data_IF_116498470893
#
_entry.id   IF_116498470893
#
_cell.length_a   1.000
_cell.length_b   1.000
_cell.length_c   1.000
_cell.angle_alpha   90.00
_cell.angle_beta   90.00
_cell.angle_gamma   90.00
#
_symmetry.space_group_name_H-M   'P 1'
#
loop_
_entity.id
_entity.type
_entity.pdbx_description
1 polymer ?
#
# COMPACT_ATOMS: atom_id res chain seq x y z
N UNK A 1 -29.32 37.38 18.87
CA UNK A 1 -28.34 36.19 17.88
C UNK A 1 -27.12 36.87 17.33
N UNK A 2 -27.21 38.00 16.56
CA UNK A 2 -26.55 38.40 15.47
C UNK A 2 -25.35 38.37 15.74
N UNK A 3 -25.25 39.41 17.37
CA UNK A 3 -23.40 39.55 18.14
C UNK A 3 -23.32 37.88 18.30
N UNK A 4 -23.59 37.08 19.23
CA UNK A 4 -22.39 35.68 19.54
C UNK A 4 -22.37 35.37 17.50
N UNK A 5 -22.54 34.86 16.43
CA UNK A 5 -22.71 35.22 15.41
C UNK A 5 -21.39 35.81 14.89
N UNK A 6 -21.10 36.99 15.01
CA UNK A 6 -20.10 38.40 15.15
C UNK A 6 -19.09 37.87 15.61
N UNK A 7 -18.95 37.84 16.93
CA UNK A 7 -18.05 37.06 17.64
C UNK A 7 -17.21 36.05 17.33
N UNK A 8 -18.04 35.29 16.70
CA UNK A 8 -17.14 33.44 16.63
C UNK A 8 -16.59 34.19 15.05
N UNK A 9 -17.40 35.10 14.33
CA UNK A 9 -16.36 34.74 13.20
C UNK A 9 -15.04 35.98 13.29
N UNK A 10 -15.47 37.11 14.29
CA UNK A 10 -14.38 37.83 14.52
C UNK A 10 -13.14 37.16 15.25
N UNK A 11 -13.81 36.09 16.31
CA UNK A 11 -12.38 35.22 16.78
C UNK A 11 -11.70 34.50 15.83
N UNK A 12 -12.31 34.00 14.61
CA UNK A 12 -12.29 32.79 13.76
C UNK A 12 -10.73 33.91 12.69
N UNK A 13 -11.33 35.06 12.46
CA UNK A 13 -10.62 35.63 11.27
C UNK A 13 -10.58 37.11 11.28
N UNK A 14 -9.78 37.90 12.83
CA UNK A 14 -9.90 39.20 12.79
C UNK A 14 -9.01 40.49 11.97
N UNK A 15 -8.44 39.94 11.09
CA UNK A 15 -8.01 40.72 10.10
C UNK A 15 -9.02 41.29 9.43
N UNK A 16 -9.73 40.20 9.07
CA UNK A 16 -10.30 39.74 7.65
C UNK A 16 -12.10 41.23 7.58
N UNK A 17 -12.14 40.40 9.26
CA UNK A 17 -13.61 40.95 9.76
C UNK A 17 -13.33 42.49 9.90
N UNK A 18 -11.88 43.39 10.38
CA UNK A 18 -11.56 44.16 10.52
C UNK A 18 -11.80 45.05 9.25
N UNK A 19 -10.61 44.43 7.88
CA UNK A 19 -10.85 44.98 6.82
C UNK A 19 -12.42 45.50 6.59
N UNK A 20 -13.22 43.97 6.39
CA UNK A 20 -14.73 43.99 5.86
C UNK A 20 -15.39 45.58 6.40
N UNK A 21 -15.46 45.45 7.69
CA UNK A 21 -15.99 46.16 8.76
C UNK A 21 -15.65 47.98 8.31
N UNK A 22 -14.29 48.03 8.29
CA UNK A 22 -13.57 49.40 7.79
C UNK A 22 -14.08 49.80 6.37
N UNK A 23 -13.87 48.55 5.40
CA UNK A 23 -14.59 48.61 3.58
C UNK A 23 -15.85 49.23 3.99
N UNK A 24 -16.87 48.48 4.75
CA UNK A 24 -17.99 48.88 4.93
C UNK A 24 -18.43 50.54 5.25
N UNK A 25 -17.53 50.77 6.55
CA UNK A 25 -17.94 52.19 6.84
C UNK A 25 -17.35 53.26 5.99
N UNK A 26 -16.05 52.84 4.93
CA UNK A 26 -15.84 53.90 4.21
C UNK A 26 -17.32 53.98 2.87
N UNK A 27 -18.18 52.74 2.64
CA UNK A 27 -18.91 52.77 1.87
C UNK A 27 -20.16 53.44 2.40
N UNK A 28 -20.49 53.65 3.47
CA UNK A 28 -21.45 54.50 4.25
C UNK A 28 -21.44 55.88 4.50
N UNK A 29 -19.91 56.10 4.76
CA UNK A 29 -19.80 57.38 4.72
C UNK A 29 -19.20 58.24 3.41
N UNK A 30 -19.20 57.36 2.60
CA UNK A 30 -18.92 57.63 0.85
C UNK A 30 -20.39 58.31 0.43
N UNK A 31 -21.19 56.89 0.71
CA UNK A 31 -22.58 57.62 0.73
C UNK A 31 -23.12 58.94 1.05
N UNK A 32 -22.94 59.10 2.49
CA UNK A 32 -23.42 60.00 2.97
C UNK A 32 -22.59 61.12 2.50
N UNK A 33 -21.53 61.21 2.10
CA UNK A 33 -21.09 62.67 1.62
C UNK A 33 -21.38 62.71 -0.27
N UNK A 34 -21.87 61.74 -0.68
CA UNK A 34 -22.46 61.85 -2.18
C UNK A 34 -23.65 62.69 -2.34
N UNK A 35 -24.21 63.08 -0.88
CA UNK A 35 -25.46 63.85 -0.96
C UNK A 35 -25.15 65.29 -1.20
N UNK A 36 -24.09 65.56 -0.84
CA UNK A 36 -23.53 67.21 -0.88
C UNK A 36 -23.03 67.14 -2.58
N UNK A 37 -22.91 68.67 -2.63
CA UNK A 37 -22.15 69.16 -4.08
C UNK A 37 -20.64 69.56 -4.58
N UNK A 38 -20.16 69.81 -5.50
CA UNK A 38 -19.18 70.45 -5.12
C UNK A 38 -18.30 69.27 -4.99
N UNK A 39 -16.79 69.54 -4.14
CA UNK A 39 -15.74 68.57 -4.19
C UNK A 39 -15.78 67.52 -2.82
N UNK A 40 -16.89 67.78 -2.26
CA UNK A 40 -16.90 66.37 -0.90
C UNK A 40 -17.79 65.94 -1.90
N UNK A 41 -18.53 65.83 -2.72
CA UNK A 41 -19.38 65.06 -3.63
C UNK A 41 -18.15 63.58 -4.35
N UNK A 42 -17.37 64.69 -4.76
CA UNK A 42 -16.30 63.75 -5.24
C UNK A 42 -15.29 62.81 -4.43
N UNK A 43 -15.10 63.24 -3.20
CA UNK A 43 -14.39 62.66 -2.24
C UNK A 43 -14.97 61.45 -1.52
N UNK A 44 -16.54 61.90 -1.88
CA UNK A 44 -17.37 60.69 -1.48
C UNK A 44 -17.29 59.80 -2.31
N UNK A 45 -17.37 59.66 -3.81
CA UNK A 45 -17.57 58.37 -4.94
C UNK A 45 -16.04 58.15 -4.45
N UNK A 46 -15.17 58.90 -4.34
CA UNK A 46 -13.90 57.87 -3.89
C UNK A 46 -13.90 56.90 -3.04
N UNK A 47 -13.95 57.59 -2.15
CA UNK A 47 -14.32 56.73 -0.58
C UNK A 47 -14.97 55.42 -0.78
N UNK A 48 -16.50 55.64 -1.32
CA UNK A 48 -17.29 54.85 -1.50
C UNK A 48 -16.46 53.50 -2.61
N UNK A 49 -15.96 53.68 -3.46
CA UNK A 49 -14.65 52.94 -4.19
C UNK A 49 -13.69 52.44 -3.67
N UNK A 50 -12.88 52.95 -2.78
CA UNK A 50 -11.87 51.67 -1.80
C UNK A 50 -12.68 51.36 -1.10
N UNK A 51 -13.97 52.01 -0.34
CA UNK A 51 -14.58 50.78 0.46
C UNK A 51 -15.07 50.04 -0.02
N UNK A 52 -15.34 49.76 -1.27
CA UNK A 52 -16.07 48.96 -2.10
C UNK A 52 -14.94 47.39 -2.63
N UNK A 53 -13.90 48.25 -2.93
CA UNK A 53 -12.85 47.63 -3.67
C UNK A 53 -12.12 46.56 -1.90
N UNK A 54 -12.21 47.56 -0.85
CA UNK A 54 -11.12 46.79 0.04
C UNK A 54 -12.43 45.98 1.10
N UNK A 55 -13.85 45.76 0.76
CA UNK A 55 -14.31 44.73 1.12
C UNK A 55 -15.02 43.44 -0.16
N UNK A 56 -14.59 43.76 -1.10
CA UNK A 56 -14.40 43.01 -2.13
C UNK A 56 -13.12 42.24 -1.99
N UNK A 57 -11.88 42.61 -1.74
CA UNK A 57 -10.76 41.84 -1.47
C UNK A 57 -10.60 41.06 0.05
N UNK A 58 -11.30 41.19 0.75
CA UNK A 58 -11.80 40.90 1.91
C UNK A 58 -12.69 39.37 1.55
N UNK A 59 -13.39 39.71 1.13
CA UNK A 59 -14.21 38.27 0.46
C UNK A 59 -13.67 37.56 -0.43
N UNK A 60 -12.67 37.93 -0.85
CA UNK A 60 -12.09 37.19 -1.91
C UNK A 60 -10.90 36.22 -1.31
N UNK A 61 -10.16 37.03 -0.14
CA UNK A 61 -9.25 36.45 0.95
C UNK A 61 -10.03 35.27 1.49
N UNK A 62 -10.86 35.70 2.33
CA UNK A 62 -12.10 35.03 3.15
C UNK A 62 -12.39 33.79 2.14
N UNK A 63 -12.90 33.67 1.27
CA UNK A 63 -13.09 32.43 0.27
C UNK A 63 -11.82 31.92 -0.20
N UNK A 64 -10.39 32.54 -1.09
CA UNK A 64 -9.30 31.51 -0.79
C UNK A 64 -8.89 30.81 0.73
N UNK A 65 -8.65 31.62 1.49
CA UNK A 65 -8.53 30.75 2.90
C UNK A 65 -9.41 29.80 2.87
N UNK A 66 -10.53 29.91 3.62
CA UNK A 66 -11.72 28.57 3.79
C UNK A 66 -11.25 27.70 2.31
N UNK A 67 -10.74 28.14 1.26
CA UNK A 67 -10.66 26.69 0.00
C UNK A 67 -9.13 26.19 0.11
N UNK A 68 -8.50 27.13 0.74
CA UNK A 68 -7.16 26.38 1.23
C UNK A 68 -7.53 25.27 2.69
N UNK A 69 -7.70 25.94 3.68
CA UNK A 69 -8.39 24.92 4.64
C UNK A 69 -8.81 24.14 4.48
N UNK A 70 -10.29 24.21 3.97
CA UNK A 70 -10.49 22.95 3.02
C UNK A 70 -9.96 21.52 2.54
N UNK A 71 -8.68 22.47 1.56
CA UNK A 71 -7.59 21.68 1.00
C UNK A 71 -7.08 20.60 2.49
N UNK A 72 -6.78 21.51 3.09
CA UNK A 72 -5.53 21.09 4.18
C UNK A 72 -6.29 19.87 5.25
N UNK A 73 -7.54 20.51 5.52
CA UNK A 73 -8.38 19.33 5.89
C UNK A 73 -8.20 18.18 5.85
N UNK A 74 -8.50 17.68 3.99
CA UNK A 74 -8.68 16.74 3.20
C UNK A 74 -7.47 16.19 3.12
N UNK A 75 -6.13 16.41 3.19
CA UNK A 75 -5.18 16.43 3.05
C UNK A 75 -4.53 15.04 4.41
N UNK A 76 -4.95 16.19 5.60
CA UNK A 76 -5.07 15.86 6.98
C UNK A 76 -5.52 14.77 7.11
N UNK A 77 -7.14 14.64 6.59
CA UNK A 77 -7.42 13.47 7.08
C UNK A 77 -7.29 11.59 6.08
N UNK A 78 -6.50 12.34 5.16
CA UNK A 78 -5.16 11.34 4.06
C UNK A 78 -4.83 10.48 5.60
N UNK A 79 -3.64 11.35 5.67
CA UNK A 79 -2.89 11.45 6.33
C UNK A 79 -2.97 10.38 7.85
N UNK A 80 -4.46 10.98 8.41
CA UNK A 80 -4.56 10.37 9.60
C UNK A 80 -4.86 8.59 9.60
N UNK A 81 -5.77 8.39 8.36
CA UNK A 81 -6.20 7.30 7.97
C UNK A 81 -4.51 6.54 7.38
N UNK A 82 -3.89 7.11 7.03
CA UNK A 82 -2.60 6.34 6.56
C UNK A 82 -1.75 6.20 8.07
N UNK A 83 -1.96 7.09 8.86
CA UNK A 83 -1.06 6.35 10.00
C UNK A 83 -2.26 5.26 10.89
N UNK A 84 -3.44 5.59 11.12
CA UNK A 84 -4.43 4.50 11.59
C UNK A 84 -3.93 3.12 10.32
N UNK A 85 -3.99 3.55 9.31
CA UNK A 85 -3.71 1.63 8.80
C UNK A 85 -2.19 1.02 8.98
N UNK A 86 -1.20 2.34 9.59
CA UNK A 86 0.31 1.61 9.32
C UNK A 86 0.11 1.34 11.29
N UNK A 87 -0.36 1.94 12.20
CA UNK A 87 -0.73 1.50 13.22
C UNK A 87 -1.56 0.01 13.24
N UNK A 88 -2.20 -0.24 12.89
CA UNK A 88 -2.97 -1.76 12.84
C UNK A 88 -2.15 -2.60 12.11
N UNK A 89 -1.05 -1.85 11.45
CA UNK A 89 -0.24 -3.04 10.57
C UNK A 89 0.67 -3.72 11.44
N UNK A 90 1.51 -2.27 12.68
CA UNK A 90 2.07 -2.77 13.43
C UNK A 90 1.62 -4.05 14.30
N UNK A 91 0.37 -3.30 15.12
CA UNK A 91 -0.49 -4.60 15.60
C UNK A 91 -0.01 -5.42 15.53
N UNK A 92 -0.94 -5.84 14.26
CA UNK A 92 -0.84 -7.30 13.45
C UNK A 92 0.39 -8.37 13.07
N UNK A 93 1.28 -7.38 13.17
CA UNK A 93 2.61 -7.79 12.62
C UNK A 93 3.01 -8.45 14.11
N UNK A 94 3.45 -7.17 15.00
CA UNK A 94 3.50 -8.12 16.34
C UNK A 94 3.36 -9.13 16.69
N UNK A 95 1.47 -9.10 17.01
CA UNK A 95 0.70 -10.25 17.46
C UNK A 95 1.41 -11.36 16.57
N UNK A 96 1.32 -11.21 15.68
CA UNK A 96 1.39 -12.64 14.74
C UNK A 96 2.76 -13.24 14.88
N UNK A 97 3.83 -12.14 14.69
CA UNK A 97 5.39 -12.68 15.99
C UNK A 97 5.31 -12.95 16.53
N UNK A 98 4.70 -12.74 18.04
CA UNK A 98 4.38 -12.71 19.07
C UNK A 98 4.00 -14.34 19.15
N UNK A 99 2.75 -14.69 18.40
CA UNK A 99 2.23 -16.22 18.30
C UNK A 99 2.79 -17.04 17.52
N UNK A 100 3.61 -16.68 17.22
CA UNK A 100 5.11 -18.06 16.62
C UNK A 100 4.37 -18.39 14.73
N UNK A 101 3.02 -17.55 14.69
CA UNK A 101 2.32 -17.57 13.18
C UNK A 101 3.21 -16.76 12.42
N UNK A 102 4.17 -16.05 12.26
CA UNK A 102 4.82 -15.38 11.19
C UNK A 102 6.36 -15.56 11.68
N UNK A 103 7.29 -15.61 10.51
CA UNK A 103 8.42 -15.81 10.22
C UNK A 103 8.81 -14.47 10.84
N UNK A 104 9.54 -14.60 11.84
CA UNK A 104 10.67 -13.12 12.45
C UNK A 104 11.26 -12.11 11.39
N UNK A 105 11.76 -12.74 9.97
CA UNK A 105 12.18 -11.84 9.39
C UNK A 105 11.04 -10.82 9.06
N UNK A 106 9.88 -11.98 8.48
CA UNK A 106 8.75 -11.33 7.61
C UNK A 106 7.90 -10.07 8.72
N UNK A 107 7.56 -10.15 9.90
CA UNK A 107 7.31 -8.94 10.72
C UNK A 107 7.64 -8.10 11.12
N UNK A 108 8.99 -8.58 11.48
CA UNK A 108 10.49 -7.29 11.74
C UNK A 108 10.14 -6.46 10.02
N UNK A 109 10.62 -7.20 8.89
CA UNK A 109 10.46 -6.31 7.70
C UNK A 109 9.30 -5.28 7.57
N UNK A 110 8.36 -6.13 7.94
CA UNK A 110 6.56 -5.07 8.10
C UNK A 110 6.37 -4.48 9.08
N UNK A 111 7.10 -3.96 10.34
CA UNK A 111 6.97 -2.99 11.14
C UNK A 111 8.54 -2.17 10.68
N UNK A 112 9.66 -2.43 10.18
CA UNK A 112 10.01 -1.52 9.17
C UNK A 112 9.89 -0.52 8.23
N UNK A 113 9.06 -1.51 7.58
CA UNK A 113 8.19 -0.97 5.94
C UNK A 113 7.11 0.21 6.59
N UNK A 114 6.49 -0.18 8.13
CA UNK A 114 5.65 0.63 8.71
C UNK A 114 6.16 2.00 9.35
N UNK A 115 7.42 1.88 10.29
CA UNK A 115 7.96 2.85 10.58
C UNK A 115 8.34 3.72 8.99
N UNK A 116 8.79 3.53 8.06
CA UNK A 116 9.32 4.12 7.00
C UNK A 116 8.61 5.05 6.52
N UNK A 117 7.06 4.39 6.53
CA UNK A 117 6.06 4.91 6.17
C UNK A 117 5.02 6.31 6.84
N UNK A 118 5.14 6.13 8.67
CA UNK A 118 5.30 6.90 9.84
C UNK A 118 6.23 7.92 9.80
N UNK A 119 7.78 7.57 9.39
CA UNK A 119 8.22 8.70 8.99
C UNK A 119 7.90 9.78 7.82
N UNK A 120 7.71 9.22 6.29
CA UNK A 120 6.92 10.39 5.51
C UNK A 120 5.87 10.83 5.90
N UNK A 121 4.68 9.93 6.61
CA UNK A 121 3.48 10.85 6.58
C UNK A 121 3.80 12.09 7.57
N UNK A 122 4.72 11.70 8.92
CA UNK A 122 5.01 12.95 9.83
C UNK A 122 5.43 13.92 8.97
N UNK A 123 6.32 13.89 8.46
CA UNK A 123 7.36 14.79 7.19
C UNK A 123 6.42 15.66 6.56
N UNK A 124 5.47 15.11 6.15
CA UNK A 124 4.45 15.71 5.34
C UNK A 124 3.36 16.44 6.18
N UNK A 125 2.97 15.79 7.31
CA UNK A 125 2.27 16.91 8.09
C UNK A 125 3.01 18.30 8.60
N UNK A 126 4.14 17.78 8.81
CA UNK A 126 5.12 19.21 9.50
C UNK A 126 5.26 20.28 8.16
N UNK A 127 5.39 19.53 7.04
CA UNK A 127 5.46 20.54 5.98
C UNK A 127 3.97 21.57 5.83
N UNK A 128 3.04 20.81 6.20
CA UNK A 128 1.55 21.22 5.50
C UNK A 128 1.28 22.10 6.95
N UNK A 129 1.62 21.96 7.95
CA UNK A 129 1.83 22.81 9.28
C UNK A 129 2.30 23.73 9.55
N UNK A 130 3.83 23.80 8.94
CA UNK A 130 4.65 25.00 9.11
C UNK A 130 5.56 24.68 10.51
N UNK A 131 4.89 23.94 11.59
CA UNK A 131 5.95 22.86 12.04
C UNK A 131 6.78 22.23 11.95
N UNK A 132 7.69 21.81 12.49
CA UNK A 132 8.95 20.94 13.11
C UNK A 132 7.68 20.30 13.97
N UNK A 133 7.34 19.20 13.70
CA UNK A 133 6.44 18.04 14.76
C UNK A 133 7.86 17.90 16.05
N UNK A 134 7.56 18.23 16.99
CA UNK A 134 8.52 17.30 18.59
C UNK A 134 8.33 16.05 18.24
N UNK A 135 7.75 15.24 17.48
CA UNK A 135 8.26 13.90 17.43
C UNK A 135 9.53 13.56 17.29
N UNK A 136 10.41 13.04 17.80
CA UNK A 136 11.63 12.82 17.65
C UNK A 136 11.61 11.84 16.67
N UNK A 137 11.79 12.41 15.56
CA UNK A 137 12.36 11.43 14.55
C UNK A 137 13.58 10.67 14.41
N UNK A 138 14.16 11.57 16.02
CA UNK A 138 15.50 10.51 16.28
C UNK A 138 14.99 9.10 17.34
N UNK A 139 14.08 9.09 18.02
CA UNK A 139 13.34 8.10 18.68
C UNK A 139 12.91 6.98 18.09
N UNK A 140 12.01 7.28 16.71
CA UNK A 140 11.89 6.50 15.77
C UNK A 140 12.39 5.61 14.72
N UNK A 141 14.02 6.69 14.67
CA UNK A 141 15.29 6.07 14.01
C UNK A 141 15.92 5.20 14.53
N UNK A 142 16.01 5.31 16.07
CA UNK A 142 16.96 4.42 17.19
C UNK A 142 16.05 3.41 17.52
N UNK A 143 14.78 3.62 16.91
CA UNK A 143 13.64 2.27 17.07
C UNK A 143 13.98 1.27 15.96
N UNK A 144 13.87 2.02 15.12
CA UNK A 144 14.45 1.13 13.45
C UNK A 144 16.02 0.52 13.83
N UNK A 145 16.68 1.25 14.28
CA UNK A 145 18.23 0.14 13.87
C UNK A 145 17.99 -0.65 15.40
N UNK A 146 17.34 -0.51 16.30
CA UNK A 146 17.37 -1.57 17.15
C UNK A 146 16.56 -2.77 16.67
N UNK A 147 15.33 -2.71 15.86
CA UNK A 147 15.12 -3.76 15.46
C UNK A 147 15.40 -4.63 14.23
N UNK A 148 16.22 -3.66 13.42
CA UNK A 148 17.36 -4.21 12.55
C UNK A 148 18.29 -5.05 13.30
N UNK A 149 18.84 -4.39 14.60
CA UNK A 149 19.94 -5.40 15.30
C UNK A 149 19.33 -6.88 16.02
N UNK A 150 17.86 -6.53 16.47
CA UNK A 150 17.21 -7.71 16.45
C UNK A 150 16.90 -8.40 15.56
N UNK A 151 16.44 -8.36 14.10
CA UNK A 151 16.09 -9.45 13.03
C UNK A 151 17.76 -9.47 12.72
N UNK A 152 19.08 -9.36 13.07
CA UNK A 152 20.30 -9.56 12.37
C UNK A 152 20.78 -10.61 13.86
N UNK A 153 20.28 -10.58 15.08
CA UNK A 153 20.88 -11.60 15.75
C UNK A 153 19.96 -12.67 16.10
N UNK A 154 18.02 -13.11 15.60
CA UNK A 154 17.55 -13.45 15.49
C UNK A 154 17.55 -14.63 14.04
N UNK A 155 17.94 -13.85 12.77
CA UNK A 155 18.21 -14.66 11.34
C UNK A 155 20.10 -14.86 11.54
N UNK A 156 20.14 -15.87 12.47
CA UNK A 156 21.73 -16.44 12.11
C UNK A 156 22.44 -16.82 10.66
N UNK A 157 21.03 -16.45 9.89
CA UNK A 157 21.65 -16.94 8.46
C UNK A 157 21.27 -15.97 7.93
N UNK A 158 21.76 -14.33 7.72
CA UNK A 158 20.72 -13.50 6.51
C UNK A 158 21.68 -14.03 5.21
N UNK A 159 20.18 -14.94 5.01
CA UNK A 159 20.20 -15.02 3.07
C UNK A 159 21.11 -13.64 2.07
N UNK A 160 22.23 -14.19 2.14
CA UNK A 160 22.56 -13.19 1.01
C UNK A 160 22.39 -13.10 -0.14
N UNK A 161 21.59 -11.45 -0.35
CA UNK A 161 21.03 -11.06 -1.31
C UNK A 161 21.10 -11.41 -2.33
N UNK A 162 21.16 -12.02 -3.47
CA UNK A 162 21.91 -12.15 -4.71
C UNK A 162 21.46 -11.32 -5.48
N UNK A 163 22.00 -10.14 -6.38
CA UNK A 163 22.07 -9.24 -7.26
C UNK A 163 21.67 -10.41 -8.28
N UNK A 164 20.89 -9.74 -9.15
CA UNK A 164 20.70 -9.90 -10.20
C UNK A 164 20.76 -9.02 -11.27
N UNK A 165 21.36 -8.54 -12.09
CA UNK A 165 21.45 -7.58 -13.64
C UNK A 165 20.68 -8.09 -14.35
N UNK A 166 19.89 -7.22 -14.72
CA UNK A 166 18.49 -6.95 -15.28
C UNK A 166 18.57 -5.91 -16.39
N UNK A 167 17.68 -6.29 -17.68
CA UNK A 167 17.82 -5.49 -18.63
C UNK A 167 17.11 -4.84 -19.28
N UNK A 168 16.55 -3.41 -18.68
CA UNK A 168 14.81 -2.72 -19.45
C UNK A 168 15.48 -1.74 -19.85
N UNK A 169 14.46 -1.34 -20.47
CA UNK A 169 14.14 0.04 -21.31
C UNK A 169 13.75 1.59 -20.03
N UNK A 170 14.94 1.87 -19.65
CA UNK A 170 14.86 3.49 -19.47
C UNK A 170 13.06 4.44 -19.52
N UNK A 171 12.52 4.19 -18.35
CA UNK A 171 11.22 5.21 -18.43
C UNK A 171 11.06 6.62 -18.89
N UNK A 172 12.34 7.39 -19.04
CA UNK A 172 13.04 8.96 -19.50
C UNK A 172 12.87 8.73 -21.02
N UNK A 173 14.35 8.03 -21.30
CA UNK A 173 14.68 8.24 -22.65
C UNK A 173 14.33 6.82 -23.78
N UNK A 174 13.83 6.16 -23.04
CA UNK A 174 13.27 4.46 -23.81
C UNK A 174 14.45 4.14 -24.31
N UNK A 175 16.15 3.93 -23.94
CA UNK A 175 16.74 3.25 -24.07
C UNK A 175 17.09 2.23 -23.16
N UNK A 176 17.98 0.74 -23.98
CA UNK A 176 17.80 -0.43 -22.85
C UNK A 176 18.62 0.10 -21.88
N UNK A 177 18.64 -0.23 -20.39
CA UNK A 177 19.69 -0.23 -19.28
C UNK A 177 19.74 -1.12 -18.64
N UNK A 178 21.10 -1.65 -18.49
CA UNK A 178 21.58 -2.92 -17.38
C UNK A 178 21.44 -2.21 -15.92
N UNK A 179 20.93 -2.84 -15.13
CA UNK A 179 21.00 -2.33 -13.47
C UNK A 179 20.98 -3.55 -12.60
N UNK A 180 21.48 -3.71 -11.80
CA UNK A 180 21.04 -4.71 -10.36
C UNK A 180 19.94 -4.74 -9.74
N UNK A 181 18.84 -5.57 -9.35
CA UNK A 181 18.01 -5.38 -8.35
C UNK A 181 18.05 -7.46 -7.59
N UNK A 182 18.06 -7.34 -6.29
CA UNK A 182 18.01 -8.16 -5.64
C UNK A 182 16.87 -9.31 -6.35
N UNK A 183 16.94 -10.93 -6.13
CA UNK A 183 16.07 -11.44 -6.54
C UNK A 183 15.16 -12.50 -6.08
N UNK A 184 14.79 -11.32 -4.89
CA UNK A 184 13.32 -12.11 -4.67
C UNK A 184 12.24 -10.92 -4.27
N UNK A 185 10.84 -11.27 -4.49
CA UNK A 185 9.84 -10.23 -4.83
C UNK A 185 9.84 -9.26 -4.02
N UNK A 186 9.39 -8.25 -4.58
CA UNK A 186 9.76 -7.07 -3.03
C UNK A 186 10.93 -6.32 -3.50
N UNK A 187 11.88 -6.98 -3.43
CA UNK A 187 13.01 -6.27 -3.85
C UNK A 187 13.26 -4.79 -4.73
N UNK A 188 13.76 -3.57 -4.47
CA UNK A 188 13.85 -2.61 -4.99
C UNK A 188 15.13 -1.96 -5.44
N UNK A 189 15.51 -1.46 -6.75
CA UNK A 189 16.43 -0.83 -6.52
C UNK A 189 16.55 0.90 -6.91
N UNK A 190 17.28 1.71 -6.86
CA UNK A 190 17.28 2.64 -7.48
C UNK A 190 18.68 3.66 -8.60
N UNK A 191 18.81 2.42 -9.63
CA UNK A 191 19.67 2.95 -10.30
C UNK A 191 19.31 4.13 -11.41
N UNK A 192 20.29 4.61 -12.04
CA UNK A 192 20.70 6.15 -12.80
C UNK A 192 21.07 5.57 -13.92
N UNK A 193 20.15 6.26 -15.20
CA UNK A 193 20.69 6.04 -16.90
C UNK A 193 21.36 6.14 -17.37
N UNK A 194 22.31 5.70 -17.57
CA UNK A 194 23.61 6.16 -18.44
C UNK A 194 23.34 7.08 -19.92
N UNK A 195 22.47 6.67 -20.04
CA UNK A 195 22.10 7.50 -21.67
C UNK A 195 21.81 8.67 -21.42
N UNK A 196 20.55 9.31 -20.18
CA UNK A 196 20.15 10.12 -20.05
C UNK A 196 20.54 11.03 -18.07
N UNK A 197 20.89 10.08 -17.77
CA UNK A 197 21.49 10.78 -16.22
C UNK A 197 20.36 10.57 -15.45
N UNK A 198 19.12 10.42 -15.67
CA UNK A 198 17.87 10.61 -15.28
C UNK A 198 17.97 9.21 -14.12
N UNK A 199 17.44 9.53 -12.42
CA UNK A 199 17.13 8.26 -11.59
C UNK A 199 15.95 7.66 -11.83
N UNK A 200 15.87 6.63 -11.90
CA UNK A 200 14.33 5.72 -11.96
C UNK A 200 14.29 4.84 -10.69
N UNK A 201 13.04 3.87 -10.22
CA UNK A 201 12.78 2.81 -9.07
C UNK A 201 12.45 2.03 -9.90
N UNK A 202 13.33 1.24 -9.70
CA UNK A 202 13.07 -0.67 -10.53
C UNK A 202 12.40 -1.15 -9.37
N UNK A 203 11.24 -2.02 -9.29
CA UNK A 203 10.82 -2.68 -7.98
C UNK A 203 10.41 -4.36 -8.88
N UNK A 204 10.55 -5.06 -8.29
CA UNK A 204 10.08 -6.83 -8.74
C UNK A 204 8.97 -6.90 -8.20
N UNK A 205 8.32 -7.51 -8.54
CA UNK A 205 7.10 -7.68 -8.23
C UNK A 205 7.02 -9.07 -7.66
N UNK A 206 5.70 -9.41 -6.60
CA UNK A 206 5.87 -11.07 -6.63
C UNK A 206 5.49 -11.70 -7.52
N UNK A 207 5.51 -11.45 -8.57
CA UNK A 207 5.50 -12.64 -10.00
C UNK A 207 6.89 -12.43 -10.27
N UNK A 208 7.98 -11.90 -9.87
CA UNK A 208 9.40 -11.93 -10.38
C UNK A 208 9.74 -10.69 -11.65
N UNK A 209 8.81 -10.60 -11.93
CA UNK A 209 8.76 -9.09 -13.45
C UNK A 209 9.03 -8.00 -12.33
N UNK A 210 10.18 -7.08 -13.40
CA UNK A 210 10.77 -5.99 -13.05
C UNK A 210 10.01 -4.92 -13.58
N UNK A 211 9.30 -3.84 -12.89
CA UNK A 211 8.50 -2.53 -13.28
C UNK A 211 9.49 -0.91 -12.75
N UNK A 212 9.00 -0.70 -14.28
CA UNK A 212 10.12 0.76 -13.82
C UNK A 212 10.09 2.09 -14.05
N UNK A 213 9.84 2.54 -12.66
CA UNK A 213 9.39 4.52 -12.70
C UNK A 213 9.80 5.61 -12.69
N UNK A 214 9.59 6.70 -13.15
CA UNK A 214 10.73 7.93 -12.80
C UNK A 214 10.09 8.59 -11.24
N UNK A 215 10.97 8.62 -10.08
CA UNK A 215 10.72 9.36 -9.06
C UNK A 215 9.42 10.31 -9.38
N UNK A 216 8.58 10.22 -8.23
CA UNK A 216 7.62 11.47 -8.49
C UNK A 216 6.71 10.80 -9.33
N UNK A 217 6.43 10.02 -10.22
CA UNK A 217 5.09 9.86 -11.20
C UNK A 217 4.76 9.08 -10.33
N UNK A 218 4.57 8.64 -9.10
CA UNK A 218 3.29 7.55 -8.11
C UNK A 218 2.54 9.24 -7.85
N UNK A 219 2.71 10.13 -7.99
CA UNK A 219 1.76 11.12 -7.57
C UNK A 219 0.35 11.14 -8.58
N UNK A 220 0.37 11.18 -9.56
CA UNK A 220 -0.65 11.42 -9.96
C UNK A 220 -1.82 10.00 -10.66
N UNK A 221 -1.30 9.26 -9.31
CA UNK A 221 -2.55 8.09 -9.82
C UNK A 221 -3.67 8.69 -8.96
N UNK A 222 -4.92 9.00 -9.23
CA UNK A 222 -5.96 8.86 -8.44
C UNK A 222 -6.42 8.10 -7.92
N UNK A 223 -7.12 8.22 -6.76
CA UNK A 223 -7.79 7.09 -6.19
C UNK A 223 -9.25 6.70 -6.75
N UNK A 224 -10.12 6.15 -7.99
CA UNK A 224 -11.57 6.23 -8.16
C UNK A 224 -12.29 5.01 -7.53
N UNK A 225 -13.78 4.98 -6.97
CA UNK A 225 -14.11 4.13 -6.93
C UNK A 225 -15.19 3.76 -7.92
N UNK A 226 -15.60 2.90 -8.68
CA UNK A 226 -16.36 2.91 -9.60
C UNK A 226 -17.22 1.38 -9.02
N UNK A 227 -18.74 1.27 -9.40
CA UNK A 227 -19.43 0.40 -9.75
C UNK A 227 -19.37 -0.53 -10.18
N UNK A 228 -19.48 -1.68 -10.05
CA UNK A 228 -19.53 -2.90 -10.28
C UNK A 228 -20.95 -3.00 -11.65
N UNK A 229 -20.77 -3.25 -12.94
CA UNK A 229 -22.29 -3.17 -13.70
C UNK A 229 -23.00 -4.78 -13.33
N UNK A 230 -22.15 -5.56 -12.55
CA UNK A 230 -23.01 -6.78 -12.29
C UNK A 230 -23.13 -6.79 -10.67
N UNK A 231 -22.49 -6.55 -9.84
CA UNK A 231 -23.10 -6.37 -8.55
C UNK A 231 -23.48 -5.27 -7.84
N UNK A 232 -23.36 -4.36 -8.57
CA UNK A 232 -23.57 -2.81 -8.13
C UNK A 232 -21.93 -2.87 -6.84
N UNK A 233 -20.81 -3.38 -6.72
CA UNK A 233 -20.18 -3.21 -5.25
C UNK A 233 -19.03 -1.94 -5.84
N UNK A 234 -18.18 -1.76 -5.11
CA UNK A 234 -17.31 -0.71 -5.13
C UNK A 234 -16.35 -1.02 -5.73
N UNK A 235 -15.21 -1.11 -6.66
CA UNK A 235 -14.23 -1.36 -7.01
C UNK A 235 -13.56 -0.34 -6.67
N UNK A 236 -12.31 -0.33 -6.04
CA UNK A 236 -11.30 0.44 -5.80
C UNK A 236 -10.28 0.22 -6.85
N UNK A 237 -10.03 1.48 -7.18
CA UNK A 237 -8.97 1.81 -8.38
C UNK A 237 -7.94 2.59 -8.61
N UNK A 238 -6.20 2.31 -8.77
CA UNK A 238 -5.78 3.41 -8.69
C UNK A 238 -5.14 3.80 -10.12
N UNK A 239 -5.69 5.05 -10.78
CA UNK A 239 -5.40 5.46 -12.30
C UNK A 239 -4.73 6.81 -12.33
N UNK A 240 -3.93 6.17 -12.88
CA UNK A 240 -2.76 7.10 -13.66
C UNK A 240 -3.22 8.18 -14.25
N UNK A 241 -3.60 9.68 -14.06
CA UNK A 241 -3.46 10.30 -14.77
C UNK A 241 -2.87 10.47 -16.28
N UNK A 242 -2.34 9.99 -16.68
CA UNK A 242 -1.18 10.15 -17.73
C UNK A 242 -1.71 8.79 -18.71
N UNK A 243 -2.35 7.81 -18.16
CA UNK A 243 -2.95 6.82 -19.14
C UNK A 243 -3.83 7.23 -19.40
N UNK A 244 -4.20 7.14 -21.21
CA UNK A 244 -5.25 7.10 -22.00
C UNK A 244 -6.12 6.24 -22.07
N UNK A 245 -5.10 4.74 -21.82
CA UNK A 245 -6.32 3.44 -21.62
C UNK A 245 -6.63 2.68 -20.44
N UNK A 246 -7.66 2.55 -20.74
CA UNK A 246 -8.32 1.23 -19.69
C UNK A 246 -7.96 0.42 -19.19
N UNK A 247 -7.60 0.33 -18.08
CA UNK A 247 -7.18 -0.61 -16.93
C UNK A 247 -8.26 -2.10 -16.54
N UNK A 248 -7.36 -3.26 -17.11
CA UNK A 248 -8.87 -4.40 -16.62
C UNK A 248 -8.45 -4.58 -15.18
N UNK A 249 -9.67 -4.96 -14.48
CA UNK A 249 -9.70 -5.35 -13.14
C UNK A 249 -10.69 -6.06 -12.73
N UNK A 250 -10.55 -7.07 -11.91
CA UNK A 250 -11.31 -7.80 -11.33
C UNK A 250 -12.21 -7.78 -10.35
N UNK A 251 -13.47 -7.40 -10.01
CA UNK A 251 -14.58 -7.12 -8.85
C UNK A 251 -14.46 -8.49 -8.12
N UNK A 252 -13.90 -7.86 -6.86
CA UNK A 252 -13.54 -9.14 -5.53
C UNK A 252 -14.92 -9.54 -5.23
N UNK A 253 -15.86 -8.85 -5.34
CA UNK A 253 -17.04 -9.64 -4.65
C UNK A 253 -17.98 -10.36 -5.63
N UNK A 254 -18.27 -10.35 -6.60
CA UNK A 254 -18.57 -11.02 -7.78
C UNK A 254 -17.77 -12.11 -9.12
N UNK A 255 -16.39 -11.83 -9.00
CA UNK A 255 -15.23 -12.07 -9.88
C UNK A 255 -15.53 -11.76 -11.49
N UNK A 256 -16.42 -10.52 -11.70
CA UNK A 256 -16.29 -9.95 -12.81
C UNK A 256 -15.65 -9.38 -13.75
N UNK A 257 -15.03 -9.48 -14.70
CA UNK A 257 -13.99 -9.11 -14.92
C UNK A 257 -14.13 -7.59 -15.92
N UNK A 258 -13.88 -6.11 -15.60
CA UNK A 258 -14.24 -5.23 -15.67
C UNK A 258 -13.19 -4.47 -16.33
N UNK A 259 -13.65 -3.45 -17.44
CA UNK A 259 -12.53 -2.11 -18.02
C UNK A 259 -12.51 -1.10 -17.25
N UNK A 260 -12.25 -0.53 -16.80
CA UNK A 260 -12.08 0.73 -16.01
C UNK A 260 -11.61 2.12 -16.91
N UNK A 261 -12.33 2.75 -17.73
CA UNK A 261 -12.12 3.91 -18.11
C UNK A 261 -11.57 5.42 -17.28
N UNK A 262 -10.20 5.41 -17.40
CA UNK A 262 -9.60 6.68 -16.71
C UNK A 262 -10.37 7.65 -16.56
N UNK A 263 -10.83 8.28 -17.70
CA UNK A 263 -11.60 9.75 -17.79
C UNK A 263 -12.96 9.78 -17.41
N UNK A 264 -13.13 8.79 -17.91
CA UNK A 264 -14.87 8.85 -17.88
C UNK A 264 -15.36 8.35 -16.20
N UNK A 265 -14.54 7.45 -15.80
CA UNK A 265 -14.94 6.77 -14.28
C UNK A 265 -16.00 5.60 -14.77
N UNK A 266 -16.04 4.99 -16.09
CA UNK A 266 -16.65 4.41 -16.07
C UNK A 266 -16.22 3.22 -16.63
N UNK A 267 -17.05 2.14 -15.65
CA UNK A 267 -16.67 1.02 -15.66
C UNK A 267 -17.96 -0.21 -16.48
N UNK A 268 -16.96 -0.65 -17.63
CA UNK A 268 -17.32 -1.54 -19.10
C UNK A 268 -17.14 -3.13 -18.14
N UNK A 269 -18.35 -3.50 -18.37
CA UNK A 269 -18.32 -5.22 -18.34
C UNK A 269 -17.53 -6.01 -19.41
N UNK A 270 -15.70 -6.14 -18.84
CA UNK A 270 -15.47 -7.27 -20.63
C UNK A 270 -15.81 -8.21 -20.57
N UNK A 271 -16.16 -9.52 -19.55
CA UNK A 271 -16.91 -10.77 -18.96
C UNK A 271 -17.20 -10.98 -17.51
N UNK A 272 -18.52 -11.91 -18.00
CA UNK A 272 -19.29 -12.49 -16.21
C UNK A 272 -18.64 -13.42 -16.52
N UNK A 273 -17.20 -13.84 -15.08
CA UNK A 273 -17.33 -14.39 -14.75
C UNK A 273 -17.05 -14.96 -13.55
N UNK A 274 -17.79 -15.81 -13.20
CA UNK A 274 -18.08 -16.42 -11.66
C UNK A 274 -16.36 -16.25 -11.15
N UNK A 275 -16.34 -16.21 -9.69
CA UNK A 275 -15.04 -16.33 -9.07
C UNK A 275 -14.69 -17.99 -8.89
N UNK A 276 -13.64 -18.33 -9.10
CA UNK A 276 -12.74 -19.65 -8.64
C UNK A 276 -12.62 -20.05 -7.72
N UNK A 277 -12.82 -21.26 -7.31
CA UNK A 277 -12.31 -21.69 -5.93
C UNK A 277 -10.94 -22.01 -5.85
N UNK A 278 -10.15 -21.47 -4.89
CA UNK A 278 -8.95 -21.46 -4.55
C UNK A 278 -8.78 -21.86 -3.26
N UNK A 279 -7.48 -22.77 -2.69
CA UNK A 279 -6.80 -23.09 -1.50
C UNK A 279 -5.11 -22.67 -1.23
N UNK A 280 -4.86 -22.32 -0.64
CA UNK A 280 -3.21 -22.70 -0.53
C UNK A 280 -2.81 -23.89 -0.04
N UNK A 281 -1.92 -23.98 -0.73
CA UNK A 281 -0.77 -25.38 -0.95
C UNK A 281 0.03 -25.75 0.56
N UNK A 282 0.32 -26.56 0.71
CA UNK A 282 1.55 -27.15 1.94
C UNK A 282 2.29 -25.57 2.20
N UNK A 283 3.15 -25.05 0.75
CA UNK A 283 4.22 -23.97 0.92
C UNK A 283 3.16 -23.02 1.05
N UNK A 284 1.89 -22.65 1.24
CA UNK A 284 1.38 -21.24 1.41
C UNK A 284 1.09 -20.66 -0.06
N UNK A 285 1.28 -21.28 -1.02
CA UNK A 285 1.16 -20.69 -2.86
C UNK A 285 0.06 -20.83 -2.61
N UNK A 286 -1.12 -19.71 -3.23
CA UNK A 286 -2.60 -19.77 -3.36
C UNK A 286 -2.74 -20.67 -4.78
N UNK A 287 -3.16 -21.99 -5.06
CA UNK A 287 -3.92 -22.44 -6.10
C UNK A 287 -5.22 -22.73 -6.40
N UNK A 288 -5.57 -22.33 -7.91
CA UNK A 288 -6.54 -22.71 -8.55
C UNK A 288 -7.45 -24.01 -8.35
N UNK A 289 -8.51 -24.13 -7.87
CA UNK A 289 -9.07 -25.34 -7.38
C UNK A 289 -9.38 -26.04 -9.10
N UNK A 290 -9.67 -25.55 -9.96
CA UNK A 290 -10.31 -26.23 -10.88
C UNK A 290 -8.87 -26.54 -12.07
N UNK A 291 -7.78 -26.23 -12.42
CA UNK A 291 -6.44 -26.34 -12.83
C UNK A 291 -5.29 -26.90 -12.08
N UNK A 292 -5.46 -26.45 -10.93
CA UNK A 292 -4.40 -26.90 -10.01
C UNK A 292 -3.01 -26.21 -10.28
N UNK A 293 -2.78 -24.90 -11.05
CA UNK A 293 -1.88 -24.62 -11.16
C UNK A 293 -1.44 -23.08 -10.18
N UNK A 294 -0.48 -22.50 -10.07
CA UNK A 294 -0.22 -21.42 -8.91
C UNK A 294 -0.84 -20.79 -9.74
N UNK A 295 -1.42 -19.35 -8.89
CA UNK A 295 -2.46 -18.12 -9.28
C UNK A 295 -1.11 -17.01 -8.39
N UNK A 296 -1.10 -16.29 -9.67
CA UNK A 296 -0.83 -14.75 -9.46
C UNK A 296 -1.66 -14.24 -8.22
N UNK A 297 -1.16 -14.46 -6.82
CA UNK A 297 -1.58 -13.71 -5.57
C UNK A 297 -2.13 -12.29 -5.51
N UNK A 298 -2.91 -11.60 -5.56
CA UNK A 298 -3.49 -10.17 -5.82
C UNK A 298 -3.55 -9.35 -4.58
N UNK A 299 -3.91 -9.80 -3.94
CA UNK A 299 -4.11 -9.19 -2.13
C UNK A 299 -4.48 -10.38 -1.36
N UNK A 300 -4.18 -10.52 -0.18
CA UNK A 300 -4.55 -11.39 0.98
C UNK A 300 -5.53 -10.45 2.47
N UNK A 301 -6.58 -10.39 2.78
CA UNK A 301 -7.12 -10.13 3.69
C UNK A 301 -7.75 -10.76 4.73
N UNK A 302 -8.78 -10.28 5.80
CA UNK A 302 -9.59 -11.14 6.45
C UNK A 302 -10.90 -11.84 5.43
N UNK A 303 -11.42 -11.56 4.57
CA UNK A 303 -12.00 -12.21 3.94
C UNK A 303 -11.56 -13.44 3.26
N UNK A 304 -10.11 -13.27 2.64
CA UNK A 304 -9.05 -14.70 2.25
C UNK A 304 -8.09 -13.94 1.26
N UNK A 305 -7.70 -14.59 0.66
CA UNK A 305 -6.64 -14.53 -0.56
C UNK A 305 -7.29 -14.99 -2.02
N UNK A 306 -6.77 -13.59 -1.97
CA UNK A 306 -7.26 -13.29 -4.39
C UNK A 306 -6.19 -13.60 -4.87
N UNK A 307 -6.57 -14.37 -6.08
CA UNK A 307 -5.62 -14.30 -7.17
C UNK A 307 -6.12 -14.73 -8.79
N UNK A 308 -5.13 -14.76 -9.38
CA UNK A 308 -5.44 -14.78 -10.94
C UNK A 308 -5.10 -16.33 -11.57
N UNK A 309 -6.02 -16.93 -12.03
CA UNK A 309 -5.98 -18.14 -12.81
C UNK A 309 -4.80 -17.86 -14.40
N UNK A 310 -4.16 -17.70 -14.30
CA UNK A 310 -3.54 -18.18 -15.66
C UNK A 310 -4.22 -18.54 -16.81
N UNK A 311 -4.47 -19.73 -16.76
CA UNK A 311 -5.27 -20.73 -17.55
C UNK A 311 -6.60 -20.33 -18.01
N UNK A 312 -7.33 -20.15 -17.03
CA UNK A 312 -8.90 -19.37 -16.96
C UNK A 312 -8.90 -18.27 -17.07
N UNK A 313 -8.03 -17.58 -16.65
CA UNK A 313 -8.04 -15.71 -16.76
C UNK A 313 -9.09 -15.58 -16.18
N UNK A 314 -8.92 -16.08 -14.51
CA UNK A 314 -10.64 -15.80 -13.75
C UNK A 314 -10.25 -15.38 -12.18
N UNK A 315 -10.80 -14.97 -11.82
CA UNK A 315 -10.16 -14.51 -10.07
C UNK A 315 -10.46 -15.65 -9.51
N UNK A 316 -9.45 -16.20 -8.77
CA UNK A 316 -9.85 -17.20 -7.58
C UNK A 316 -9.52 -16.81 -6.18
N UNK A 317 -10.38 -17.24 -5.83
CA UNK A 317 -10.27 -16.52 -4.38
C UNK A 317 -10.75 -18.24 -3.15
N UNK A 318 -9.48 -18.40 -2.21
CA UNK A 318 -9.57 -18.83 -0.95
C UNK A 318 -10.11 -18.02 0.25
N UNK A 319 -11.09 -18.27 0.89
CA UNK A 319 -11.31 -18.26 1.99
C UNK A 319 -10.78 -18.21 2.99
N UNK A 320 -10.73 -17.21 4.39
CA UNK A 320 -9.79 -17.41 5.58
C UNK A 320 -10.73 -18.25 6.47
N UNK A 321 -9.40 -18.81 7.13
CA UNK A 321 -9.77 -19.91 7.92
C UNK A 321 -10.22 -21.60 7.21
N UNK A 322 -9.95 -21.58 5.81
CA UNK A 322 -10.28 -22.94 5.13
C UNK A 322 -8.76 -23.57 5.33
N UNK A 323 -9.17 -24.93 6.15
CA UNK A 323 -8.26 -25.43 6.65
C UNK A 323 -7.28 -26.17 5.33
N UNK A 324 -6.04 -26.04 5.42
CA UNK A 324 -5.13 -26.56 4.36
C UNK A 324 -5.64 -28.25 3.80
N UNK A 325 -6.03 -28.21 2.71
CA UNK A 325 -6.12 -28.92 2.53
C UNK A 325 -5.46 -30.14 2.00
N UNK A 326 -5.48 -31.45 2.81
CA UNK A 326 -4.72 -32.60 2.72
C UNK A 326 -4.00 -33.57 1.30
N UNK A 327 -2.45 -32.76 0.93
CA UNK A 327 -2.01 -32.49 0.07
C UNK A 327 -2.43 -34.11 -0.48
N UNK A 328 -3.13 -33.78 -1.36
CA UNK A 328 -3.64 -35.07 -2.68
C UNK A 328 -2.91 -36.28 -3.20
N UNK A 329 -2.23 -36.60 -2.36
CA UNK A 329 -1.12 -38.16 -3.08
C UNK A 329 -1.22 -37.73 -4.78
N UNK A 330 -0.05 -37.66 -5.01
CA UNK A 330 -0.05 -37.69 -6.25
C UNK A 330 -0.92 -38.66 -7.43
N UNK A 331 -1.37 -38.39 -8.46
CA UNK A 331 -2.46 -39.33 -9.04
C UNK A 331 -1.79 -40.25 -9.71
N UNK A 332 -1.52 -41.53 -9.37
CA UNK A 332 -0.50 -42.67 -9.90
C UNK A 332 -0.65 -41.74 -11.56
N UNK A 333 0.28 -42.28 -11.99
CA UNK A 333 0.62 -41.78 -13.38
C UNK A 333 -0.38 -42.82 -14.65
N UNK A 334 -1.14 -42.11 -14.97
CA UNK A 334 -1.97 -42.36 -15.74
C UNK A 334 -1.14 -44.05 -16.47
N UNK A 335 -1.79 -45.12 -16.45
CA UNK A 335 -0.96 -46.04 -16.96
C UNK A 335 -1.31 -46.17 -18.52
N UNK A 336 0.05 -46.07 -19.29
CA UNK A 336 0.29 -46.04 -20.80
C UNK A 336 -0.77 -47.37 -21.37
N UNK A 337 -1.51 -46.68 -22.02
CA UNK A 337 -2.50 -47.98 -22.78
C UNK A 337 -0.92 -48.96 -23.58
N UNK A 338 -1.21 -49.76 -23.02
CA UNK A 338 -0.28 -51.02 -23.42
C UNK A 338 -0.77 -51.73 -24.67
N UNK A 339 -0.08 -51.75 -25.72
CA UNK A 339 -0.63 -52.48 -27.51
C UNK A 339 -1.32 -53.88 -26.69
N UNK A 340 -1.96 -54.40 -26.95
CA UNK A 340 -2.41 -55.89 -27.02
C UNK A 340 -1.36 -56.49 -27.89
N UNK A 341 -1.28 -57.83 -27.40
CA UNK A 341 -0.22 -59.12 -28.10
C UNK A 341 0.70 -59.56 -27.87
N UNK A 342 0.56 -60.58 -27.17
CA UNK A 342 1.46 -62.23 -27.69
C UNK A 342 2.02 -62.98 -26.47
N UNK A 343 1.71 -64.24 -26.30
CA UNK A 343 2.08 -65.28 -25.37
C UNK A 343 3.24 -65.99 -25.22
N UNK A 344 3.53 -66.88 -24.09
CA UNK A 344 4.47 -67.69 -23.87
C UNK A 344 5.77 -67.38 -23.49
N UNK A 345 6.78 -67.88 -22.75
CA UNK A 345 6.61 -69.00 -22.25
C UNK A 345 7.18 -68.88 -20.76
N UNK A 346 6.78 -69.96 -20.34
CA UNK A 346 7.33 -70.46 -18.82
C UNK A 346 9.01 -70.43 -18.27
N UNK A 347 9.62 -70.35 -17.17
CA UNK A 347 10.05 -71.25 -16.32
C UNK A 347 10.66 -70.44 -15.08
N UNK A 348 10.84 -71.31 -13.72
CA UNK A 348 10.67 -71.25 -12.88
C UNK A 348 12.57 -71.27 -11.98
N UNK A 349 12.86 -70.99 -10.41
CA UNK A 349 13.34 -71.25 -9.59
C UNK A 349 14.24 -70.21 -8.88
N UNK A 350 14.92 -69.86 -8.08
CA UNK A 350 15.09 -70.22 -6.67
C UNK A 350 14.74 -69.56 -5.85
N UNK A 351 14.87 -70.22 -4.54
CA UNK A 351 14.66 -70.47 -3.25
C UNK A 351 16.28 -69.46 -2.29
N UNK A 352 16.16 -68.85 -1.20
CA UNK A 352 16.71 -69.19 -0.08
C UNK A 352 16.90 -67.70 0.69
N UNK A 353 16.48 -68.02 1.99
CA UNK A 353 16.70 -67.42 3.32
C UNK A 353 17.58 -66.66 4.12
N UNK A 354 17.03 -65.34 4.77
CA UNK A 354 18.08 -64.64 6.09
C UNK A 354 19.34 -64.54 6.19
N UNK A 355 19.93 -63.70 7.33
CA UNK A 355 19.02 -63.36 8.49
C UNK A 355 19.23 -62.17 9.06
N UNK A 356 18.34 -61.99 10.65
CA UNK A 356 18.00 -61.02 11.55
C UNK A 356 19.88 -60.43 12.05
N UNK A 357 19.77 -59.28 12.48
CA UNK A 357 20.55 -59.28 13.78
C UNK A 357 19.84 -57.63 14.29
N UNK A 358 19.97 -57.46 15.07
CA UNK A 358 19.63 -55.94 16.79
C UNK A 358 20.69 -54.87 16.62
N UNK A 359 19.49 -54.11 17.21
CA UNK A 359 20.00 -52.60 17.93
C UNK A 359 20.99 -52.90 18.93
N UNK A 360 21.32 -51.75 19.33
CA UNK A 360 21.02 -51.60 20.85
C UNK A 360 20.52 -49.69 21.25
N UNK A 361 19.88 -49.83 22.09
CA UNK A 361 19.63 -48.40 22.79
C UNK A 361 20.46 -48.36 24.28
N UNK A 362 20.12 -47.79 25.13
CA UNK A 362 20.26 -46.09 24.84
C UNK A 362 21.47 -45.45 25.71
N UNK A 363 22.46 -44.26 26.24
CA UNK A 363 22.56 -43.85 27.40
C UNK A 363 22.42 -42.60 27.41
N UNK A 364 22.00 -41.91 28.34
CA UNK A 364 21.07 -40.97 29.10
C UNK A 364 22.07 -40.42 29.53
N UNK A 365 22.58 -38.64 30.21
CA UNK A 365 23.15 -37.97 30.46
C UNK A 365 22.37 -36.53 30.90
N UNK A 366 22.12 -37.14 31.81
CA UNK A 366 21.55 -35.29 32.76
C UNK A 366 21.87 -35.06 33.60
N UNK A 367 21.73 -34.21 34.61
CA UNK A 367 22.21 -32.57 34.20
C UNK A 367 23.24 -31.70 35.63
N UNK A 368 23.72 -30.89 34.44
CA UNK A 368 24.17 -29.55 35.17
C UNK A 368 23.53 -28.12 34.58
N UNK A 369 23.01 -27.16 35.40
CA UNK A 369 22.96 -26.92 36.90
C UNK A 369 24.04 -25.66 36.88
N UNK A 370 23.43 -24.49 36.89
CA UNK A 370 24.19 -23.36 37.73
C UNK A 370 23.32 -22.36 37.81
N UNK A 371 22.94 -21.84 38.59
CA UNK A 371 22.19 -20.97 39.20
C UNK A 371 23.23 -19.28 38.63
N UNK A 372 22.09 -18.51 37.97
CA UNK A 372 23.02 -16.89 38.59
C UNK A 372 22.30 -15.62 38.78
N UNK A 373 23.01 -15.76 39.80
CA UNK A 373 21.83 -15.00 41.11
C UNK A 373 21.46 -13.46 40.63
N UNK A 374 20.51 -12.78 40.91
CA UNK A 374 20.03 -11.46 40.96
C UNK A 374 20.79 -10.76 42.24
N UNK A 375 21.46 -9.50 41.78
CA UNK A 375 21.67 -8.48 42.93
C UNK A 375 22.74 -7.66 42.09
N UNK A 376 22.63 -6.05 42.68
CA UNK A 376 22.25 -5.06 42.96
C UNK A 376 22.35 -3.96 41.17
N UNK A 377 21.27 -3.06 41.53
CA UNK A 377 21.37 -1.76 40.96
C UNK A 377 21.19 -0.48 42.33
N UNK A 378 22.18 0.42 41.54
CA UNK A 378 23.04 1.24 42.51
C UNK A 378 22.00 2.67 42.14
N UNK A 379 22.44 3.60 43.07
CA UNK A 379 22.08 5.02 42.95
C UNK A 379 20.96 5.73 42.59
#
# INVERSE_FOLDING_TARGET
MLRKAFMRVFSAHPVETIAACTGLFMIALGVALGTQSGWIWFWGQISAICGASLATLAVVWTLRQRATEARMAANLNVLARQLETSISQIHKSVKGGRDESIPAAVYLAQIEQCIDNLIGVTHEIGEITGRQLPFDVIEMLTARDTLQIEARITDGRTPERKLVTETENCPACKKQVEFQVGSLPGDSAKPTCPHCGQRFHAHRSTSGNIFLRMPGASQFTRAVSVNCPVCASKIPANIDQGKQHSETRYCFSCGAKVSIDPLGQQCTLLSKQDRLPGHLNGAGTLVCGKCNDPVITLTSNSAGTYGICRKDDGLVFAAAGTPPHPARAPAPPAASPHPAGSPSTSAPSTSSPSPSAPAPSPQAAKPQGDAMARSDAAE
#
